data_IF_435388570286
#
_entry.id   IF_435388570286
#
_cell.length_a   1.000
_cell.length_b   1.000
_cell.length_c   1.000
_cell.angle_alpha   90.00
_cell.angle_beta   90.00
_cell.angle_gamma   90.00
#
_symmetry.space_group_name_H-M   'P 1'
#
loop_
_entity.id
_entity.type
_entity.pdbx_description
1 polymer ?
#
# COMPACT_ATOMS: atom_id res chain seq x y z
N UNK A 1 9.58 5.91 -15.88
CA UNK A 1 8.23 6.31 -14.95
C UNK A 1 8.81 6.05 -13.25
N UNK A 2 9.15 4.80 -13.40
CA UNK A 2 10.06 4.56 -11.57
C UNK A 2 11.51 5.49 -11.09
N UNK A 3 11.89 5.54 -12.47
CA UNK A 3 13.11 6.70 -12.23
C UNK A 3 12.50 7.91 -11.76
N UNK A 4 11.30 8.57 -12.02
CA UNK A 4 10.66 9.90 -11.74
C UNK A 4 9.73 9.64 -10.20
N UNK A 5 9.35 8.21 -9.58
CA UNK A 5 9.03 7.67 -8.38
C UNK A 5 10.28 8.11 -7.87
N UNK A 6 11.03 7.29 -7.81
CA UNK A 6 12.26 7.10 -7.05
C UNK A 6 12.56 8.42 -6.77
N UNK A 7 13.36 9.28 -7.64
CA UNK A 7 13.87 10.63 -7.57
C UNK A 7 12.95 11.37 -6.57
N UNK A 8 11.67 11.27 -7.02
CA UNK A 8 10.46 11.77 -5.94
C UNK A 8 10.37 11.34 -4.36
N UNK A 9 10.73 10.11 -4.10
CA UNK A 9 10.72 9.26 -2.66
C UNK A 9 12.09 9.90 -2.37
N UNK A 10 13.27 9.98 -2.97
CA UNK A 10 14.49 11.03 -2.29
C UNK A 10 14.50 12.32 -2.17
N UNK A 11 13.42 12.92 -1.92
CA UNK A 11 13.22 14.10 -2.58
C UNK A 11 12.17 14.82 -1.56
N UNK A 12 11.31 14.20 -0.90
CA UNK A 12 10.06 14.65 -0.31
C UNK A 12 9.39 16.05 -0.35
N UNK A 13 8.69 16.79 -0.82
CA UNK A 13 7.61 17.51 -0.80
C UNK A 13 7.53 18.25 0.84
N UNK A 14 8.31 18.98 1.15
CA UNK A 14 8.05 19.81 2.08
C UNK A 14 6.65 20.67 2.28
N UNK A 15 6.01 20.53 3.91
CA UNK A 15 4.55 20.86 3.89
C UNK A 15 4.51 22.02 3.39
N UNK A 16 3.70 22.51 2.71
CA UNK A 16 3.58 24.12 2.17
C UNK A 16 3.02 24.84 3.94
N UNK A 17 2.22 24.26 4.83
CA UNK A 17 2.05 24.45 6.07
C UNK A 17 2.77 23.91 7.12
N UNK A 18 3.25 24.84 8.09
CA UNK A 18 3.80 24.17 8.97
C UNK A 18 2.74 24.87 10.15
N UNK A 19 2.27 23.91 11.35
CA UNK A 19 1.42 23.94 11.86
C UNK A 19 2.13 24.32 13.34
N UNK A 20 1.91 25.28 13.92
CA UNK A 20 2.41 25.45 15.31
C UNK A 20 1.88 24.45 16.16
N UNK A 21 2.23 23.32 16.72
CA UNK A 21 2.32 22.44 18.14
C UNK A 21 1.11 23.36 19.20
N UNK A 22 0.22 22.94 19.74
CA UNK A 22 -0.39 23.38 20.68
C UNK A 22 -0.76 24.56 20.62
N UNK A 23 -0.64 25.20 19.53
CA UNK A 23 -0.92 26.99 19.69
C UNK A 23 -1.94 27.07 18.64
N UNK A 24 -3.55 26.34 18.37
CA UNK A 24 -4.47 26.72 17.50
C UNK A 24 -5.35 27.66 17.92
N UNK A 25 -5.48 27.83 18.67
CA UNK A 25 -6.41 28.92 19.80
C UNK A 25 -6.00 30.59 19.36
N UNK A 26 -6.66 31.56 19.29
CA UNK A 26 -6.48 32.63 19.39
C UNK A 26 -6.02 33.05 21.06
N UNK A 27 -5.08 33.53 21.48
CA UNK A 27 -4.66 34.00 22.75
C UNK A 27 -5.96 34.89 22.93
N UNK A 28 -6.67 35.03 24.18
CA UNK A 28 -7.48 36.06 24.85
C UNK A 28 -6.71 36.52 25.80
N UNK A 29 -6.73 37.89 25.65
CA UNK A 29 -6.18 38.77 26.55
C UNK A 29 -7.11 38.94 27.93
N UNK A 30 -7.39 37.82 28.59
CA UNK A 30 -7.32 38.00 29.85
C UNK A 30 -6.88 39.35 30.49
N UNK A 31 -7.83 40.38 30.88
CA UNK A 31 -8.29 41.34 31.85
C UNK A 31 -7.77 40.83 33.31
N UNK A 32 -6.65 41.13 33.92
CA UNK A 32 -6.37 40.33 34.96
C UNK A 32 -7.18 41.03 36.34
N UNK A 33 -8.23 41.06 36.50
CA UNK A 33 -8.99 42.01 37.59
C UNK A 33 -9.41 41.05 38.34
N UNK A 34 -8.45 40.61 39.19
CA UNK A 34 -9.05 39.85 40.36
C UNK A 34 -10.55 39.29 40.56
N UNK A 35 -10.90 37.84 40.14
CA UNK A 35 -12.03 37.63 41.16
C UNK A 35 -11.55 36.43 41.75
N UNK A 36 -11.78 36.71 43.35
CA UNK A 36 -11.49 35.93 44.51
C UNK A 36 -12.89 34.73 44.69
N UNK A 37 -12.36 33.38 44.74
CA UNK A 37 -13.48 32.52 45.47
C UNK A 37 -14.75 32.15 44.74
N UNK A 38 -14.97 30.59 44.60
CA UNK A 38 -16.22 29.97 45.13
C UNK A 38 -16.95 29.42 43.58
N UNK A 39 -16.97 29.27 42.32
CA UNK A 39 -17.51 27.97 41.83
C UNK A 39 -17.17 27.30 41.01
N UNK A 40 -16.52 26.06 41.18
CA UNK A 40 -15.71 25.42 40.06
C UNK A 40 -16.92 24.42 39.73
N UNK A 41 -17.16 24.31 38.65
CA UNK A 41 -17.24 22.70 37.89
C UNK A 41 -17.73 22.74 36.36
N UNK A 42 -18.74 24.09 35.83
CA UNK A 42 -19.09 24.15 34.64
C UNK A 42 -19.18 25.31 33.49
N UNK A 43 -18.30 26.60 34.37
CA UNK A 43 -18.17 27.55 33.70
C UNK A 43 -17.11 27.21 31.91
N UNK A 44 -15.83 26.25 33.53
CA UNK A 44 -14.67 26.55 32.48
C UNK A 44 -14.68 25.57 31.04
N UNK A 45 -15.67 24.40 31.07
CA UNK A 45 -15.62 23.55 30.34
C UNK A 45 -16.60 24.38 28.66
N UNK A 46 -17.44 25.37 28.97
CA UNK A 46 -18.17 25.85 27.55
C UNK A 46 -17.18 26.99 27.84
N UNK A 47 -16.21 27.43 28.07
CA UNK A 47 -15.04 28.21 27.82
C UNK A 47 -14.18 27.54 26.50
N UNK A 48 -13.59 26.17 26.82
CA UNK A 48 -12.97 25.49 25.85
C UNK A 48 -13.62 25.33 25.02
N UNK A 49 -15.00 25.41 24.58
CA UNK A 49 -15.85 24.67 23.57
C UNK A 49 -15.65 26.35 22.34
N UNK A 50 -15.72 27.23 22.64
CA UNK A 50 -15.91 28.73 22.21
C UNK A 50 -14.58 29.12 21.57
N UNK A 51 -13.33 28.47 22.35
CA UNK A 51 -12.34 29.14 21.68
C UNK A 51 -12.15 29.40 19.92
N UNK A 52 -11.73 30.12 19.59
CA UNK A 52 -11.89 30.37 18.02
C UNK A 52 -10.25 30.09 17.66
N UNK A 53 -10.13 29.22 16.45
CA UNK A 53 -8.92 29.01 15.88
C UNK A 53 -8.57 30.22 15.53
N UNK A 54 -6.99 29.92 15.09
CA UNK A 54 -5.94 30.78 14.63
C UNK A 54 -6.74 30.65 13.15
N UNK A 55 -6.14 31.87 12.25
CA UNK A 55 -6.60 31.62 10.97
C UNK A 55 -4.89 31.82 10.47
N UNK A 56 -4.57 30.83 9.87
CA UNK A 56 -3.60 30.16 9.13
C UNK A 56 -3.49 30.75 7.83
N UNK A 57 -3.14 32.23 7.49
CA UNK A 57 -2.74 32.39 5.88
C UNK A 57 -1.92 31.29 5.26
N UNK A 58 -2.54 30.91 4.10
CA UNK A 58 -2.11 30.29 3.45
C UNK A 58 -1.06 31.15 2.26
N UNK A 59 0.21 30.71 2.35
CA UNK A 59 1.04 31.96 1.45
C UNK A 59 0.81 31.78 0.10
N UNK A 60 1.02 32.47 -0.73
CA UNK A 60 0.89 32.22 -2.30
C UNK A 60 1.63 30.92 -2.71
N UNK A 61 0.81 30.10 -3.82
CA UNK A 61 1.68 29.15 -4.40
C UNK A 61 3.41 29.21 -4.91
N UNK A 62 3.85 28.55 -4.10
CA UNK A 62 5.61 28.28 -5.06
C UNK A 62 5.74 26.91 -5.45
N UNK A 63 6.10 26.72 -6.42
CA UNK A 63 6.33 25.45 -7.42
C UNK A 63 7.39 24.45 -6.49
N UNK A 64 6.99 23.37 -6.62
CA UNK A 64 7.85 23.15 -5.94
C UNK A 64 9.44 22.81 -6.78
N UNK A 65 10.86 23.37 -5.58
CA UNK A 65 12.01 23.36 -6.30
C UNK A 65 12.00 21.72 -7.26
N UNK A 66 13.31 22.11 -8.39
CA UNK A 66 13.91 20.86 -9.15
C UNK A 66 14.55 19.73 -7.64
N UNK A 67 14.11 18.58 -7.94
CA UNK A 67 14.78 17.46 -6.72
C UNK A 67 15.99 17.32 -7.40
N UNK A 68 16.76 17.53 -6.12
CA UNK A 68 18.26 17.57 -5.30
C UNK A 68 18.78 16.47 -6.22
N UNK A 69 18.18 15.31 -5.72
CA UNK A 69 19.10 13.82 -5.91
C UNK A 69 18.42 13.33 -7.05
N UNK A 70 18.69 12.92 -7.96
CA UNK A 70 17.86 12.48 -9.24
C UNK A 70 18.85 11.00 -9.53
N UNK A 71 17.34 10.18 -9.30
CA UNK A 71 17.69 8.68 -9.35
C UNK A 71 18.13 8.34 -11.13
N UNK A 72 19.24 7.76 -11.48
CA UNK A 72 18.61 6.77 -12.57
C UNK A 72 18.83 5.59 -12.17
N UNK A 73 18.55 4.52 -13.12
CA UNK A 73 18.19 3.35 -13.47
C UNK A 73 18.49 3.16 -14.95
N UNK A 74 19.77 3.92 -15.65
CA UNK A 74 19.86 3.71 -16.63
C UNK A 74 21.29 2.94 -16.75
N UNK A 75 21.34 1.65 -17.68
CA UNK A 75 22.38 0.65 -17.22
C UNK A 75 22.60 0.00 -16.22
N UNK A 76 21.76 0.34 -14.95
CA UNK A 76 21.53 -0.75 -13.60
C UNK A 76 20.92 -1.81 -13.84
N UNK A 77 21.12 -3.17 -13.29
CA UNK A 77 20.38 -4.97 -13.49
C UNK A 77 19.51 -4.07 -12.59
N UNK A 78 18.48 -4.50 -13.04
CA UNK A 78 17.35 -4.03 -12.06
C UNK A 78 15.88 -5.54 -12.09
N UNK A 79 15.97 -5.93 -10.41
CA UNK A 79 15.39 -6.97 -10.49
C UNK A 79 13.77 -6.53 -10.16
N UNK A 80 12.99 -7.23 -10.53
CA UNK A 80 11.85 -6.98 -10.79
C UNK A 80 10.54 -8.33 -10.25
N UNK A 81 9.59 -8.16 -9.38
CA UNK A 81 8.83 -9.52 -9.31
C UNK A 81 7.44 -8.88 -10.71
N UNK A 82 7.02 -9.99 -11.42
CA UNK A 82 6.57 -10.09 -12.10
C UNK A 82 4.81 -10.83 -11.88
N UNK A 83 3.45 -9.95 -11.64
CA UNK A 83 2.16 -10.60 -11.50
C UNK A 83 1.20 -10.15 -12.50
N UNK A 84 0.75 -11.38 -13.20
CA UNK A 84 -0.97 -10.94 -13.27
C UNK A 84 -1.82 -11.57 -12.70
N UNK A 85 -3.20 -10.58 -12.72
CA UNK A 85 -4.06 -10.97 -12.32
C UNK A 85 -5.50 -10.53 -12.91
N UNK A 86 -5.92 -11.32 -13.15
CA UNK A 86 -7.50 -10.98 -13.93
C UNK A 86 -8.65 -11.12 -12.64
N UNK A 87 -9.79 -10.20 -13.32
CA UNK A 87 -10.68 -10.25 -12.19
C UNK A 87 -12.18 -10.42 -13.69
N UNK A 88 -12.81 -11.62 -13.49
CA UNK A 88 -13.64 -12.01 -14.32
C UNK A 88 -15.16 -11.80 -13.66
N UNK A 89 -15.89 -11.16 -14.30
CA UNK A 89 -17.32 -11.12 -13.65
C UNK A 89 -18.35 -11.77 -15.08
N UNK A 90 -19.36 -12.91 -14.26
CA UNK A 90 -20.10 -13.37 -15.53
C UNK A 90 -21.97 -13.24 -14.88
N UNK A 91 -22.65 -13.25 -15.87
CA UNK A 91 -24.24 -13.14 -15.44
C UNK A 91 -24.40 -13.75 -13.76
N UNK A 92 -24.04 -14.63 -13.49
CA UNK A 92 -24.42 -15.55 -12.59
C UNK A 92 -23.40 -14.83 -11.08
N UNK A 93 -22.46 -14.30 -11.61
CA UNK A 93 -21.61 -13.24 -10.42
C UNK A 93 -21.32 -11.92 -11.00
N UNK A 94 -22.05 -11.41 -10.89
CA UNK A 94 -21.65 -9.80 -12.03
C UNK A 94 -21.04 -8.82 -10.97
N UNK A 95 -21.19 -8.54 -10.02
CA UNK A 95 -20.62 -7.76 -9.05
C UNK A 95 -18.80 -8.30 -8.36
N UNK A 96 -17.71 -7.85 -8.36
CA UNK A 96 -16.56 -7.57 -7.56
C UNK A 96 -16.88 -6.86 -5.94
N UNK A 97 -16.77 -7.92 -5.04
CA UNK A 97 -17.10 -6.75 -3.92
C UNK A 97 -15.74 -5.67 -3.28
N UNK A 98 -14.87 -5.57 -4.12
CA UNK A 98 -13.30 -5.00 -4.09
C UNK A 98 -12.71 -6.14 -2.94
N UNK A 99 -10.91 -5.61 -3.17
CA UNK A 99 -9.97 -5.28 -2.44
C UNK A 99 -10.15 -5.21 -1.07
N UNK A 100 -8.99 -5.66 -0.47
CA UNK A 100 -8.57 -5.38 0.77
C UNK A 100 -7.45 -3.93 0.92
N UNK A 101 -7.34 -3.85 2.21
CA UNK A 101 -6.15 -2.74 1.97
C UNK A 101 -4.99 -3.50 2.37
N UNK A 102 -4.03 -3.12 1.39
CA UNK A 102 -2.83 -3.85 1.56
C UNK A 102 -1.79 -3.03 0.86
N UNK A 103 -0.46 -3.45 1.29
CA UNK A 103 1.09 -3.17 0.55
C UNK A 103 1.60 -4.33 -0.35
N UNK A 104 2.55 -4.53 -1.34
CA UNK A 104 2.91 -5.32 -1.64
C UNK A 104 4.08 -6.30 -1.43
N UNK A 105 4.28 -7.34 -1.01
CA UNK A 105 5.10 -8.17 -0.80
C UNK A 105 5.32 -7.83 0.86
N UNK A 106 6.75 -8.70 1.11
CA UNK A 106 7.45 -8.92 2.37
C UNK A 106 8.61 -8.07 2.97
N UNK A 107 8.94 -8.12 3.66
CA UNK A 107 10.55 -7.72 4.19
C UNK A 107 11.71 -8.16 2.92
N UNK A 108 11.57 -9.70 2.58
CA UNK A 108 12.34 -10.29 1.92
C UNK A 108 12.19 -9.89 0.54
N UNK A 109 10.92 -9.57 0.51
CA UNK A 109 11.10 -9.35 -1.40
C UNK A 109 11.34 -7.87 -1.69
N UNK A 110 11.62 -7.20 -0.54
CA UNK A 110 12.18 -5.44 -0.67
C UNK A 110 11.70 -4.73 -2.10
N UNK A 111 10.33 -4.73 -1.90
CA UNK A 111 10.05 -3.65 -2.90
C UNK A 111 9.40 -2.52 -2.68
N UNK A 112 10.13 -1.54 -3.33
CA UNK A 112 9.99 -0.02 -3.33
C UNK A 112 8.88 0.71 -4.23
N UNK A 113 8.14 -0.10 -5.38
CA UNK A 113 7.26 0.72 -5.90
C UNK A 113 6.34 -0.29 -6.87
N UNK A 114 5.32 0.15 -6.91
CA UNK A 114 4.52 -0.90 -7.90
C UNK A 114 3.90 0.02 -8.97
N UNK A 115 4.18 -0.69 -10.17
CA UNK A 115 3.58 -0.40 -11.18
C UNK A 115 2.84 -1.61 -12.17
N UNK A 116 1.30 -0.67 -12.59
CA UNK A 116 0.39 -1.99 -12.71
C UNK A 116 0.02 -1.04 -13.96
N UNK A 117 -0.13 -1.89 -14.98
CA UNK A 117 -0.52 -2.32 -16.42
C UNK A 117 -1.91 -2.64 -16.77
N UNK A 118 -2.57 -1.86 -17.01
CA UNK A 118 -4.44 -2.19 -17.14
C UNK A 118 -4.41 -2.87 -18.80
N UNK A 119 -3.83 -3.55 -19.51
CA UNK A 119 -3.69 -4.11 -20.67
C UNK A 119 -5.31 -4.46 -21.47
N UNK A 120 -5.86 -4.76 -20.97
CA UNK A 120 -7.81 -5.41 -21.30
C UNK A 120 -8.73 -5.19 -20.43
N UNK A 121 -9.67 -4.38 -20.26
CA UNK A 121 -10.90 -4.22 -19.52
C UNK A 121 -12.18 -3.85 -20.85
N UNK A 122 -12.89 -5.03 -20.31
CA UNK A 122 -14.25 -4.82 -21.17
C UNK A 122 -15.73 -5.38 -20.14
N UNK A 123 -16.75 -4.73 -20.43
CA UNK A 123 -18.04 -4.81 -20.21
C UNK A 123 -17.83 -4.63 -18.42
N UNK A 124 -17.57 -3.70 -17.79
CA UNK A 124 -17.53 -3.16 -16.23
C UNK A 124 -17.59 -1.63 -16.11
N UNK A 125 -18.23 -1.50 -15.40
CA UNK A 125 -17.98 -0.15 -14.61
C UNK A 125 -16.77 0.42 -14.06
N UNK A 126 -16.75 1.82 -13.73
CA UNK A 126 -15.55 2.02 -13.87
C UNK A 126 -14.98 1.69 -11.95
N UNK A 127 -13.91 0.97 -12.55
CA UNK A 127 -12.90 0.60 -11.37
C UNK A 127 -12.16 1.70 -10.98
N UNK A 128 -11.82 1.84 -9.84
CA UNK A 128 -10.98 2.40 -8.60
C UNK A 128 -10.01 1.46 -8.16
N UNK A 129 -8.60 2.55 -7.99
CA UNK A 129 -7.40 2.24 -7.38
C UNK A 129 -7.33 3.51 -6.35
N UNK A 130 -7.92 3.24 -5.32
CA UNK A 130 -7.71 3.70 -3.97
C UNK A 130 -6.54 3.58 -2.75
N UNK A 131 -6.26 4.61 -2.94
CA UNK A 131 -4.56 5.19 -1.71
C UNK A 131 -4.99 5.54 -0.83
N UNK A 132 -4.15 5.01 0.76
CA UNK A 132 -4.14 5.65 1.96
C UNK A 132 -2.81 5.63 2.21
N UNK A 133 -2.33 6.74 2.80
CA UNK A 133 -0.93 6.63 3.92
C UNK A 133 -0.99 6.54 5.39
N UNK A 134 -0.33 5.94 6.18
CA UNK A 134 -0.33 6.25 7.87
C UNK A 134 0.55 7.45 7.86
N UNK A 135 -0.05 7.94 8.87
CA UNK A 135 0.34 9.51 9.40
C UNK A 135 0.98 8.90 10.86
N UNK A 136 1.85 10.31 11.08
CA UNK A 136 2.88 10.19 12.33
C UNK A 136 1.52 10.84 13.21
N UNK A 137 1.68 10.56 14.50
CA UNK A 137 0.92 11.65 15.50
C UNK A 137 1.06 12.65 15.04
N UNK A 138 0.22 13.80 15.42
CA UNK A 138 1.01 15.09 15.51
C UNK A 138 0.89 15.40 16.85
N UNK A 139 1.55 16.25 17.54
CA UNK A 139 1.88 17.22 18.72
C UNK A 139 0.84 17.78 18.53
N UNK A 140 0.21 17.60 20.11
CA UNK A 140 -1.03 18.10 20.47
C UNK A 140 -1.19 18.13 21.86
N UNK A 141 -2.14 19.51 22.26
CA UNK A 141 -2.34 19.64 23.66
C UNK A 141 -3.35 18.38 24.34
N UNK A 142 -2.67 18.33 24.83
CA UNK A 142 -4.15 16.73 25.88
C UNK A 142 -5.00 17.52 25.92
N UNK A 143 -6.22 16.44 25.42
CA UNK A 143 -8.33 16.49 25.29
C UNK A 143 -8.50 17.57 24.23
N UNK A 144 -7.48 18.01 23.65
CA UNK A 144 -7.51 19.06 22.67
C UNK A 144 -8.48 18.19 20.94
N UNK A 145 -9.31 17.60 20.84
CA UNK A 145 -9.99 16.68 20.00
C UNK A 145 -10.34 17.73 19.08
N UNK A 146 -10.93 19.15 19.12
CA UNK A 146 -11.02 19.92 18.75
C UNK A 146 -10.37 20.63 17.21
N UNK A 147 -8.94 20.84 18.06
CA UNK A 147 -7.78 21.50 17.36
C UNK A 147 -7.46 20.52 16.28
N UNK A 148 -7.14 18.78 17.29
CA UNK A 148 -6.30 18.16 16.06
C UNK A 148 -7.37 17.78 15.02
N UNK A 149 -9.42 17.28 15.61
CA UNK A 149 -9.84 17.69 13.96
C UNK A 149 -9.70 18.77 12.83
N UNK A 150 -9.46 19.49 13.58
CA UNK A 150 -9.92 21.24 12.71
C UNK A 150 -8.45 21.36 11.51
N UNK A 151 -7.12 21.22 12.20
CA UNK A 151 -6.16 21.40 11.78
C UNK A 151 -5.81 19.84 10.77
N UNK A 152 -5.83 19.18 11.35
CA UNK A 152 -5.09 17.24 10.97
C UNK A 152 -6.29 16.32 10.30
N UNK A 153 -7.75 17.18 10.89
CA UNK A 153 -8.76 16.11 10.07
C UNK A 153 -8.63 14.76 11.08
N UNK A 154 -8.21 14.55 12.36
CA UNK A 154 -7.94 13.42 12.99
C UNK A 154 -9.35 13.68 14.14
N UNK A 155 -9.96 13.13 14.12
CA UNK A 155 -10.49 12.77 15.56
C UNK A 155 -10.08 11.63 16.61
N UNK A 156 -10.34 11.70 18.03
CA UNK A 156 -9.83 11.29 18.90
C UNK A 156 -10.50 9.23 18.52
N UNK A 157 -9.78 8.09 19.29
CA UNK A 157 -9.91 7.08 18.22
C UNK A 157 -9.87 6.82 17.02
N UNK A 158 -9.61 7.69 16.18
CA UNK A 158 -9.55 7.96 14.38
C UNK A 158 -8.27 6.69 14.22
N UNK A 159 -8.21 5.74 12.97
CA UNK A 159 -7.27 5.66 12.52
C UNK A 159 -6.00 6.84 12.19
N UNK A 160 -4.78 6.41 12.46
CA UNK A 160 -3.78 7.59 12.31
C UNK A 160 -3.49 7.24 10.37
N UNK A 161 -4.27 7.51 9.94
CA UNK A 161 -4.73 7.50 8.03
C UNK A 161 -4.86 9.00 7.24
N UNK A 162 -4.24 9.15 6.20
CA UNK A 162 -4.59 9.96 5.40
C UNK A 162 -5.40 9.27 4.10
N UNK A 163 -6.61 9.37 3.82
CA UNK A 163 -6.90 9.00 2.27
C UNK A 163 -6.24 9.84 1.51
N UNK A 164 -5.76 9.00 0.35
CA UNK A 164 -4.98 9.78 -0.52
C UNK A 164 -5.88 10.32 -1.99
N UNK A 165 -6.84 9.68 -1.59
CA UNK A 165 -7.93 9.35 -3.16
C UNK A 165 -7.52 8.35 -4.03
N UNK A 166 -8.53 8.25 -4.84
CA UNK A 166 -8.35 7.10 -5.97
C UNK A 166 -7.56 7.91 -7.76
N UNK A 167 -7.24 6.84 -8.04
CA UNK A 167 -7.41 6.93 -9.43
C UNK A 167 -7.94 5.65 -10.32
N UNK A 168 -9.14 6.38 -11.84
CA UNK A 168 -10.06 5.57 -12.28
C UNK A 168 -8.48 4.15 -12.80
N UNK A 169 -9.09 3.18 -13.52
CA UNK A 169 -8.27 2.26 -14.10
C UNK A 169 -8.46 2.00 -15.45
N UNK A 170 -7.95 2.44 -16.63
CA UNK A 170 -8.34 2.56 -17.75
C UNK A 170 -7.41 1.74 -18.60
N UNK A 171 -8.01 0.88 -19.83
CA UNK A 171 -7.39 0.29 -20.41
C UNK A 171 -6.49 1.26 -21.28
N UNK A 172 -5.24 0.88 -21.45
CA UNK A 172 -4.40 1.06 -21.99
C UNK A 172 -3.11 2.09 -20.60
N UNK A 173 -4.06 2.04 -19.98
CA UNK A 173 -3.49 2.54 -18.52
C UNK A 173 -1.86 2.55 -17.56
N UNK A 174 -0.87 2.80 -17.87
CA UNK A 174 -0.35 2.64 -16.47
C UNK A 174 0.23 3.41 -15.55
N UNK A 175 -0.32 3.47 -14.14
CA UNK A 175 0.23 3.79 -13.43
C UNK A 175 1.57 3.39 -12.39
N UNK A 176 2.44 3.98 -11.64
CA UNK A 176 3.49 3.86 -10.97
C UNK A 176 2.92 4.58 -9.66
N UNK A 177 3.21 3.89 -8.54
CA UNK A 177 3.19 4.58 -7.16
C UNK A 177 4.09 3.69 -6.06
N UNK A 178 4.54 4.49 -4.96
CA UNK A 178 5.45 3.99 -4.17
C UNK A 178 5.04 2.67 -3.05
N UNK A 179 5.47 1.24 -2.59
CA UNK A 179 5.11 0.58 -1.97
C UNK A 179 4.82 0.99 -0.52
N UNK A 180 4.56 2.18 -0.38
CA UNK A 180 4.36 2.94 1.00
C UNK A 180 2.81 3.23 1.01
N UNK A 181 1.92 3.53 -0.06
CA UNK A 181 1.64 3.73 0.07
C UNK A 181 0.49 2.25 0.11
N UNK A 182 -0.78 2.41 1.00
CA UNK A 182 -1.64 1.04 0.90
C UNK A 182 -2.29 1.20 -0.32
N UNK A 183 -3.08 0.20 -0.67
CA UNK A 183 -3.94 0.59 -1.98
C UNK A 183 -4.91 -0.73 -1.71
N UNK A 184 -5.86 -0.22 -2.25
CA UNK A 184 -7.15 -1.28 -2.29
C UNK A 184 -8.32 -1.38 -3.88
N UNK A 185 -8.20 -2.15 -4.53
CA UNK A 185 -9.19 -1.91 -5.42
C UNK A 185 -10.46 -1.45 -4.85
N UNK A 186 -11.52 -0.94 -5.55
CA UNK A 186 -12.64 -0.74 -4.79
C UNK A 186 -13.63 -1.75 -5.73
N UNK A 187 -15.20 -1.81 -5.24
CA UNK A 187 -15.96 -2.18 -5.81
C UNK A 187 -16.60 -1.70 -7.28
N UNK A 188 -16.91 -3.23 -8.03
CA UNK A 188 -17.30 -2.50 -9.99
C UNK A 188 -18.25 -3.88 -9.60
N UNK A 189 -19.06 -3.84 -11.38
CA UNK A 189 -19.55 -4.57 -11.73
C UNK A 189 -20.23 -4.53 -13.37
N UNK A 190 -20.78 -5.63 -13.90
CA UNK A 190 -20.94 -5.71 -14.82
C UNK A 190 -21.55 -4.47 -15.75
N UNK A 191 -21.52 -3.92 -16.77
CA UNK A 191 -22.70 -2.39 -17.15
C UNK A 191 -23.71 -3.08 -18.20
N UNK A 192 -23.37 -4.45 -18.93
CA UNK A 192 -24.20 -5.05 -19.24
C UNK A 192 -24.04 -6.63 -18.70
N UNK A 193 -25.17 -7.13 -17.84
CA UNK A 193 -25.40 -8.26 -16.93
C UNK A 193 -25.45 -9.17 -17.59
N UNK A 194 -25.84 -9.44 -18.52
CA UNK A 194 -26.10 -10.50 -19.49
C UNK A 194 -24.70 -10.97 -20.26
N UNK A 195 -24.03 -10.20 -20.40
CA UNK A 195 -22.54 -10.83 -21.25
C UNK A 195 -21.42 -10.83 -20.12
N UNK A 196 -20.36 -11.86 -19.88
CA UNK A 196 -19.28 -11.75 -19.33
C UNK A 196 -18.56 -10.50 -19.57
N UNK A 197 -17.76 -9.64 -18.52
CA UNK A 197 -16.56 -8.48 -18.71
C UNK A 197 -15.44 -8.98 -17.34
N UNK A 198 -14.63 -8.23 -18.06
CA UNK A 198 -12.89 -8.53 -17.27
C UNK A 198 -12.67 -6.93 -16.59
N UNK A 199 -11.69 -7.41 -16.20
CA UNK A 199 -10.74 -6.32 -15.82
C UNK A 199 -8.88 -7.35 -15.91
N UNK A 200 -8.47 -7.30 -16.01
CA UNK A 200 -7.07 -7.59 -16.70
C UNK A 200 -6.02 -6.82 -16.33
N UNK A 201 -4.94 -7.29 -15.76
CA UNK A 201 -3.44 -6.60 -15.36
C UNK A 201 -2.82 -6.98 -15.20
N UNK A 202 -1.36 -6.35 -15.87
CA UNK A 202 -0.15 -6.59 -15.51
C UNK A 202 1.27 -5.85 -14.47
N UNK A 203 1.41 -6.59 -13.56
CA UNK A 203 2.05 -5.57 -12.60
C UNK A 203 3.47 -5.84 -12.42
N UNK A 204 4.32 -4.95 -12.23
CA UNK A 204 5.69 -4.44 -11.78
C UNK A 204 5.76 -4.39 -10.80
N UNK A 205 6.12 -5.02 -9.71
CA UNK A 205 6.93 -4.71 -8.58
C UNK A 205 8.49 -4.60 -8.39
N UNK A 206 8.69 -3.33 -8.43
CA UNK A 206 10.45 -2.91 -8.38
C UNK A 206 11.10 -3.22 -7.42
N UNK A 207 11.73 -4.16 -7.16
CA UNK A 207 12.74 -4.58 -6.14
C UNK A 207 14.11 -2.84 -5.39
N UNK A 208 14.14 -2.94 -4.80
CA UNK A 208 15.18 -2.05 -4.28
C UNK A 208 16.36 -2.29 -5.11
N UNK A 209 16.71 -1.06 -6.20
CA UNK A 209 17.77 -1.36 -6.90
C UNK A 209 19.26 -1.34 -6.26
N UNK A 210 19.30 -0.46 -4.97
CA UNK A 210 20.72 -0.79 -3.99
C UNK A 210 20.80 -1.98 -3.25
N UNK A 211 20.16 -2.96 -3.48
CA UNK A 211 20.66 -4.58 -2.91
C UNK A 211 19.97 -5.39 -3.93
N UNK A 212 20.49 -6.60 -3.78
CA UNK A 212 20.61 -7.95 -5.03
C UNK A 212 20.31 -8.81 -4.40
N UNK A 213 18.44 -9.38 -4.30
CA UNK A 213 17.89 -10.24 -3.57
C UNK A 213 17.90 -11.91 -4.80
N UNK A 214 17.39 -13.05 -4.05
CA UNK A 214 18.03 -14.20 -5.00
C UNK A 214 16.53 -14.12 -6.23
N UNK A 215 16.74 -14.77 -7.18
CA UNK A 215 16.32 -14.44 -8.36
C UNK A 215 15.96 -16.10 -9.27
N UNK A 216 14.79 -15.72 -10.10
CA UNK A 216 14.65 -16.88 -11.07
C UNK A 216 16.15 -16.76 -11.74
N UNK A 217 16.78 -16.34 -12.31
CA UNK A 217 18.32 -16.40 -12.60
C UNK A 217 19.04 -17.56 -12.01
N UNK A 218 18.76 -17.76 -10.65
CA UNK A 218 19.74 -18.88 -10.03
C UNK A 218 19.04 -19.63 -9.55
N UNK A 219 17.70 -19.70 -9.05
CA UNK A 219 16.82 -20.74 -8.93
C UNK A 219 16.29 -21.52 -10.30
N UNK A 220 16.83 -22.76 -10.20
CA UNK A 220 16.33 -23.54 -11.47
C UNK A 220 14.73 -23.91 -11.40
N UNK A 221 14.05 -24.47 -12.38
CA UNK A 221 12.46 -24.99 -12.18
C UNK A 221 12.36 -25.93 -10.80
N UNK A 222 11.53 -25.00 -10.12
CA UNK A 222 11.12 -26.01 -8.72
C UNK A 222 10.09 -26.81 -9.06
N UNK A 223 9.42 -27.12 -10.30
CA UNK A 223 8.26 -28.09 -10.42
C UNK A 223 8.61 -29.31 -10.93
N UNK A 224 8.90 -30.59 -10.65
CA UNK A 224 9.35 -31.80 -11.17
C UNK A 224 8.86 -31.95 -12.49
N UNK A 225 8.00 -31.45 -12.89
CA UNK A 225 7.38 -32.17 -14.89
C UNK A 225 8.33 -31.13 -15.48
N UNK A 226 8.70 -29.70 -14.63
CA UNK A 226 9.24 -28.38 -15.72
C UNK A 226 11.23 -28.93 -15.85
N UNK A 227 11.70 -29.31 -14.47
CA UNK A 227 12.68 -29.93 -14.28
C UNK A 227 12.98 -31.65 -14.95
N UNK A 228 12.15 -32.03 -15.03
CA UNK A 228 12.40 -33.35 -15.69
C UNK A 228 12.19 -33.18 -17.11
N UNK A 229 11.22 -32.32 -18.07
CA UNK A 229 11.36 -32.01 -19.35
C UNK A 229 12.45 -30.82 -19.79
N UNK A 230 13.25 -30.35 -19.00
CA UNK A 230 14.92 -29.82 -19.36
C UNK A 230 15.29 -30.42 -19.28
N UNK A 231 15.62 -31.88 -18.05
CA UNK A 231 16.73 -32.43 -18.41
C UNK A 231 16.78 -33.94 -19.28
N UNK A 232 15.46 -34.07 -19.93
CA UNK A 232 15.09 -35.09 -20.81
C UNK A 232 15.88 -34.26 -22.19
N UNK A 233 16.25 -33.35 -22.27
CA UNK A 233 16.41 -32.54 -23.17
C UNK A 233 18.01 -32.61 -23.35
N UNK A 234 18.50 -32.73 -22.43
CA UNK A 234 19.87 -32.95 -21.89
C UNK A 234 20.43 -34.27 -22.09
N UNK A 235 19.63 -34.74 -21.54
CA UNK A 235 20.11 -36.00 -21.60
C UNK A 235 18.76 -37.05 -22.01
N UNK A 236 18.56 -37.32 -22.98
CA UNK A 236 17.53 -38.41 -23.52
C UNK A 236 17.25 -39.26 -22.82
N UNK A 237 18.69 -39.96 -22.75
CA UNK A 237 18.95 -41.63 -22.35
C UNK A 237 17.94 -41.53 -20.88
N UNK A 238 17.74 -40.81 -20.46
CA UNK A 238 17.56 -40.85 -18.98
C UNK A 238 15.69 -41.07 -18.92
N UNK A 239 15.26 -41.15 -20.14
CA UNK A 239 13.85 -42.21 -20.62
C UNK A 239 14.08 -43.87 -20.37
N UNK A 240 15.29 -44.56 -20.56
CA UNK A 240 15.78 -45.61 -20.78
C UNK A 240 16.09 -46.62 -19.61
N UNK A 241 16.21 -45.30 -18.28
CA UNK A 241 17.13 -46.10 -16.87
C UNK A 241 16.00 -46.86 -16.60
N UNK A 242 16.87 -48.25 -15.46
CA UNK A 242 15.46 -49.29 -15.07
C UNK A 242 14.70 -48.12 -14.14
N UNK A 243 13.53 -48.72 -13.93
CA UNK A 243 12.53 -48.36 -13.09
C UNK A 243 13.19 -48.20 -11.30
N UNK A 244 13.98 -48.73 -10.94
CA UNK A 244 15.17 -48.61 -9.88
C UNK A 244 15.72 -47.40 -9.59
N UNK A 245 16.63 -46.66 -10.69
CA UNK A 245 17.43 -45.84 -11.13
C UNK A 245 16.25 -44.19 -11.09
N UNK A 246 15.17 -44.48 -12.15
CA UNK A 246 13.65 -43.44 -11.78
C UNK A 246 13.65 -42.83 -10.62
N UNK A 247 13.50 -44.25 -9.49
CA UNK A 247 13.13 -43.90 -8.36
C UNK A 247 14.34 -43.47 -7.41
N UNK A 248 15.54 -43.64 -7.69
CA UNK A 248 16.30 -43.21 -6.71
C UNK A 248 16.18 -41.60 -6.91
N UNK A 249 16.13 -41.21 -8.33
CA UNK A 249 16.33 -40.04 -8.96
C UNK A 249 15.19 -39.38 -8.00
N UNK A 250 13.89 -39.91 -8.06
CA UNK A 250 12.83 -39.05 -7.60
C UNK A 250 12.91 -38.47 -6.51
N UNK A 251 13.94 -38.83 -5.55
CA UNK A 251 14.06 -38.46 -4.33
C UNK A 251 15.15 -37.05 -4.20
N UNK A 252 15.61 -36.85 -5.42
CA UNK A 252 16.41 -35.32 -6.09
C UNK A 252 15.53 -34.92 -6.54
N UNK A 253 14.32 -34.75 -7.30
CA UNK A 253 13.65 -34.07 -7.52
C UNK A 253 12.57 -32.96 -6.99
N UNK A 254 13.26 -31.61 -7.07
CA UNK A 254 11.78 -30.85 -7.31
C UNK A 254 10.64 -30.84 -6.76
N UNK A 255 9.91 -30.12 -6.22
CA UNK A 255 8.92 -30.13 -6.16
C UNK A 255 7.30 -30.68 -6.71
N UNK A 256 6.05 -31.66 -6.09
CA UNK A 256 5.43 -32.06 -6.74
C UNK A 256 4.67 -31.10 -6.65
N UNK A 257 3.79 -30.87 -7.94
CA UNK A 257 2.51 -29.80 -7.94
C UNK A 257 1.66 -29.82 -6.53
N UNK A 258 1.37 -30.93 -6.16
CA UNK A 258 0.30 -30.88 -4.83
C UNK A 258 1.44 -30.40 -3.42
N UNK A 259 2.79 -30.38 -3.35
CA UNK A 259 3.19 -29.78 -3.00
C UNK A 259 3.60 -28.14 -2.60
N UNK A 260 3.44 -27.75 -4.10
CA UNK A 260 3.92 -26.68 -4.61
C UNK A 260 2.35 -26.14 -4.33
N UNK A 261 1.31 -26.48 -4.15
CA UNK A 261 0.24 -25.79 -3.36
C UNK A 261 -0.04 -26.03 -1.95
N UNK A 262 0.97 -26.44 -1.66
CA UNK A 262 0.67 -26.77 0.10
C UNK A 262 1.67 -25.64 0.55
N UNK A 263 3.12 -24.82 -0.11
CA UNK A 263 3.39 -23.92 0.16
C UNK A 263 2.93 -22.64 0.02
N UNK A 264 2.18 -22.87 -1.51
CA UNK A 264 1.15 -22.07 -1.56
C UNK A 264 0.35 -21.37 -1.27
N UNK A 265 -0.59 -22.05 -0.18
CA UNK A 265 -1.52 -22.23 0.65
C UNK A 265 -0.97 -21.22 1.84
N UNK A 266 0.14 -22.39 2.58
CA UNK A 266 1.39 -21.57 3.48
C UNK A 266 1.56 -20.20 3.83
N UNK A 267 2.11 -19.72 1.86
CA UNK A 267 2.76 -18.62 2.12
C UNK A 267 1.36 -17.18 1.94
N UNK A 268 0.21 -17.51 1.43
CA UNK A 268 -1.44 -17.01 1.16
C UNK A 268 -1.30 -17.17 2.88
N UNK A 269 -1.55 -17.74 3.67
CA UNK A 269 -1.98 -17.48 5.17
C UNK A 269 -0.86 -16.77 5.77
N UNK A 270 0.59 -16.61 5.54
CA UNK A 270 1.50 -16.01 6.22
C UNK A 270 1.22 -14.85 5.76
N UNK A 271 0.64 -14.23 4.44
CA UNK A 271 0.58 -12.72 3.95
C UNK A 271 -0.81 -12.84 4.16
N UNK A 272 -1.65 -13.00 4.67
CA UNK A 272 -3.08 -12.86 5.24
C UNK A 272 -2.41 -12.12 6.82
N UNK A 273 -1.53 -12.80 7.27
CA UNK A 273 -1.71 -12.11 9.01
C UNK A 273 -0.96 -10.96 9.21
N UNK A 274 0.20 -11.16 8.23
CA UNK A 274 0.88 -9.77 8.14
C UNK A 274 0.27 -8.56 7.63
N UNK A 275 -0.63 -8.89 6.77
CA UNK A 275 -1.58 -7.38 6.12
C UNK A 275 -2.68 -7.14 7.44
N UNK A 276 -2.65 -8.35 7.92
CA UNK A 276 -4.06 -7.66 9.48
C UNK A 276 -2.94 -7.04 10.22
N UNK A 277 -1.84 -7.55 10.71
CA UNK A 277 -1.13 -7.37 11.23
C UNK A 277 -0.65 -5.60 11.02
N UNK A 278 -0.08 -5.50 10.00
CA UNK A 278 0.35 -4.06 9.31
C UNK A 278 -0.92 -3.43 9.49
N UNK A 279 -1.98 -3.72 8.95
CA UNK A 279 -3.16 -3.20 9.08
C UNK A 279 -3.20 -2.49 10.58
N UNK A 280 -3.54 -3.28 11.09
CA UNK A 280 -3.64 -2.73 13.18
C UNK A 280 -2.55 -1.86 13.53
N UNK A 281 -1.08 -2.26 13.52
CA UNK A 281 -0.38 -1.45 14.18
C UNK A 281 0.25 -0.07 13.51
N UNK A 282 -0.11 -0.47 12.00
CA UNK A 282 0.23 0.86 11.19
C UNK A 282 -0.44 1.75 10.43
N UNK A 283 -1.53 1.13 10.12
CA UNK A 283 -2.36 1.43 9.61
C UNK A 283 -4.10 2.22 10.35
N UNK A 284 -4.19 1.18 11.21
CA UNK A 284 -5.41 1.27 12.01
C UNK A 284 -5.29 0.95 13.01
N UNK A 285 -3.63 1.74 13.69
CA UNK A 285 -3.53 2.56 15.19
C UNK A 285 -4.41 3.50 15.49
N UNK A 286 -5.16 3.15 16.65
CA UNK A 286 -6.17 4.29 17.07
C UNK A 286 -5.21 5.52 17.29
N UNK A 287 -5.46 6.22 17.11
CA UNK A 287 -5.32 8.09 17.42
C UNK A 287 -6.28 8.17 18.77
N UNK A 288 -5.39 8.03 20.37
CA UNK A 288 -5.61 8.47 21.34
C UNK A 288 -5.25 9.79 22.16
N UNK A 289 -6.09 10.56 22.42
CA UNK A 289 -6.19 12.23 22.46
C UNK A 289 -5.81 12.25 24.62
N UNK A 290 -6.08 10.60 25.45
CA UNK A 290 -5.50 10.85 26.35
C UNK A 290 -4.25 10.11 26.85
N UNK A 291 -3.35 10.38 27.95
CA UNK A 291 -2.45 9.86 27.75
C UNK A 291 -2.04 8.64 28.65
N UNK A 292 -0.86 7.82 28.08
CA UNK A 292 -0.42 6.95 29.13
C UNK A 292 0.56 6.95 29.76
#
# INVERSE_FOLDING_TARGET
MFEILLTRLVNPIELRLKLPACKWYVEEEGNNEDKEDDEENDEDEENEDNRTFINLKLGDFKPPNLPKNVISLKGKRLQVIVKLANIHLTPEKPSYPGGVWHVEGMLNERIVASGIYYYDMENITESRLSFRQAVAEPEYEQDDDRGCEHFYGLENGSALTQELGYVCAEPGRLIVFPNVFQHKVEPFELVDKTRPGHRKILVFFLVDPTISILSTERVPPQQNSWFFKEVCKIVPQIVMLPDLAKRCIQEFLPMTLDEAKIFREELMKERKYYIEDSNSTIFERPFSLCEH
#
